data_IF_300514065160
#
_entry.id   IF_300514065160
#
_cell.length_a   1.000
_cell.length_b   1.000
_cell.length_c   1.000
_cell.angle_alpha   90.00
_cell.angle_beta   90.00
_cell.angle_gamma   90.00
#
_symmetry.space_group_name_H-M   'P 1'
#
loop_
_entity.id
_entity.type
_entity.pdbx_description
1 polymer ?
#
# COMPACT_ATOMS: atom_id res chain seq x y z
N UNK A 1 15.70 -16.24 21.38
CA UNK A 1 15.00 -15.22 20.94
C UNK A 1 13.95 -15.65 20.44
N UNK A 2 12.79 -15.21 20.34
CA UNK A 2 11.81 -16.00 19.99
C UNK A 2 11.41 -15.71 18.56
N UNK A 3 11.39 -17.09 17.88
CA UNK A 3 11.38 -16.61 16.54
C UNK A 3 9.93 -16.11 16.06
N UNK A 4 9.74 -14.68 15.45
CA UNK A 4 8.87 -14.33 14.99
C UNK A 4 8.73 -14.02 13.79
N UNK A 5 7.54 -14.50 12.88
CA UNK A 5 7.51 -14.40 11.21
C UNK A 5 6.23 -12.89 11.12
N UNK A 6 6.52 -11.97 10.50
CA UNK A 6 5.02 -11.38 10.37
C UNK A 6 4.95 -10.95 8.47
N UNK A 7 3.75 -11.26 8.52
CA UNK A 7 3.19 -11.53 7.21
C UNK A 7 2.54 -9.91 7.05
N UNK A 8 2.70 -8.93 5.72
CA UNK A 8 2.37 -7.74 5.70
C UNK A 8 1.26 -7.31 3.92
N UNK A 9 0.32 -7.54 3.87
CA UNK A 9 0.02 -7.64 2.37
C UNK A 9 0.86 -6.29 1.69
N UNK A 10 0.85 -6.66 0.16
CA UNK A 10 1.41 -5.72 -0.40
C UNK A 10 0.16 -4.87 -0.70
N UNK A 11 -0.32 -3.53 -1.08
CA UNK A 11 -1.33 -2.55 -0.73
C UNK A 11 -1.40 -1.71 -2.53
N UNK A 12 -2.20 -1.72 -2.93
CA UNK A 12 -2.15 -1.07 -4.47
C UNK A 12 -3.63 0.07 -4.07
N UNK A 13 -3.05 1.10 -4.27
CA UNK A 13 -4.35 2.53 -4.08
C UNK A 13 -4.50 2.34 -5.52
N UNK A 14 -6.09 2.62 -5.48
CA UNK A 14 -6.60 3.08 -6.93
C UNK A 14 -6.71 4.79 -6.64
N UNK A 15 -7.06 5.42 -5.55
CA UNK A 15 -7.25 7.13 -5.86
C UNK A 15 -6.57 7.48 -4.35
N UNK A 16 -6.01 8.44 -4.30
CA UNK A 16 -5.87 9.14 -3.23
C UNK A 16 -5.87 11.01 -3.04
N UNK A 17 -5.82 11.24 -1.93
CA UNK A 17 -5.80 13.11 -1.78
C UNK A 17 -4.36 12.85 -0.58
N UNK A 18 -3.59 13.33 -0.68
CA UNK A 18 -2.09 13.67 -0.05
C UNK A 18 -2.32 14.92 1.25
N UNK A 19 -2.47 14.55 2.16
CA UNK A 19 -2.55 15.44 3.60
C UNK A 19 -1.32 15.76 4.59
N UNK A 20 -0.80 16.92 4.06
CA UNK A 20 0.79 17.27 4.98
C UNK A 20 0.79 17.74 6.25
N UNK A 21 0.97 17.31 7.16
CA UNK A 21 0.93 17.72 8.71
C UNK A 21 2.46 17.79 9.20
N UNK A 22 2.72 18.81 10.01
CA UNK A 22 4.40 18.60 10.52
C UNK A 22 4.30 17.51 11.60
N UNK A 23 2.92 17.09 12.38
CA UNK A 23 2.92 16.19 13.06
C UNK A 23 2.68 14.13 12.47
N UNK A 24 3.86 13.82 11.80
CA UNK A 24 3.88 12.62 11.07
C UNK A 24 2.67 11.75 11.46
N UNK A 25 2.34 11.78 12.66
CA UNK A 25 1.00 10.73 13.13
C UNK A 25 -0.55 10.74 12.60
N UNK A 26 -0.59 12.51 12.20
CA UNK A 26 -1.86 13.59 11.49
C UNK A 26 -1.25 13.06 10.49
N UNK A 27 -0.47 13.06 9.28
CA UNK A 27 -0.10 13.40 7.76
C UNK A 27 -0.32 12.01 7.78
N UNK A 28 -1.20 11.84 6.67
CA UNK A 28 -1.11 10.86 5.60
C UNK A 28 -2.07 11.20 4.32
N UNK A 29 -3.05 10.24 3.92
CA UNK A 29 -3.55 10.55 2.88
C UNK A 29 -5.08 9.92 3.39
N UNK A 30 -6.34 10.52 2.26
CA UNK A 30 -7.46 9.85 2.26
C UNK A 30 -7.44 8.87 1.11
N UNK A 31 -8.17 8.23 0.69
CA UNK A 31 -8.15 7.58 -0.68
C UNK A 31 -8.60 5.78 -0.34
N UNK A 32 -8.95 5.52 -1.38
CA UNK A 32 -9.32 3.83 -1.51
C UNK A 32 -8.00 2.58 -1.90
N UNK A 33 -7.74 2.17 -1.80
CA UNK A 33 -7.04 0.27 -2.04
C UNK A 33 -7.17 -1.08 -2.32
N UNK A 34 -6.37 -1.76 -2.65
CA UNK A 34 -6.78 -3.20 -2.02
C UNK A 34 -5.40 -3.68 -1.28
N UNK A 35 -5.30 -4.21 -0.01
CA UNK A 35 -4.53 -5.40 0.27
C UNK A 35 -4.74 -6.76 -0.50
N UNK A 36 -3.46 -6.77 -1.08
CA UNK A 36 -3.05 -8.37 -1.69
C UNK A 36 -3.13 -9.19 -0.52
N UNK A 37 -3.13 -10.41 -1.01
CA UNK A 37 -2.59 -11.57 -0.30
C UNK A 37 -1.07 -12.25 -1.01
N UNK A 38 -0.32 -11.46 -1.66
CA UNK A 38 1.05 -11.05 -2.28
C UNK A 38 1.41 -10.55 -1.01
N UNK A 39 2.41 -10.86 -0.48
CA UNK A 39 2.89 -9.57 0.21
C UNK A 39 4.51 -9.54 1.03
N UNK A 40 4.80 -8.80 2.04
CA UNK A 40 5.88 -8.77 2.59
C UNK A 40 5.70 -9.79 3.69
N UNK A 41 6.95 -10.58 3.70
CA UNK A 41 6.99 -11.42 4.97
C UNK A 41 8.72 -10.96 5.62
N UNK A 42 8.79 -10.74 7.42
CA UNK A 42 9.34 -9.54 7.81
C UNK A 42 9.89 -11.07 9.33
N UNK A 43 11.32 -10.90 9.26
CA UNK A 43 11.71 -11.52 10.61
C UNK A 43 12.92 -11.01 11.12
N UNK A 44 13.29 -11.16 12.24
CA UNK A 44 14.57 -10.02 12.80
C UNK A 44 15.78 -11.71 13.06
N UNK A 45 17.32 -11.28 12.82
CA UNK A 45 17.99 -11.74 12.90
C UNK A 45 19.11 -10.89 14.17
N UNK A 46 19.96 -11.67 14.92
CA UNK A 46 20.98 -10.52 15.57
C UNK A 46 21.46 -9.73 14.56
N UNK A 47 22.26 -8.92 14.51
CA UNK A 47 22.72 -7.95 14.07
C UNK A 47 22.50 -6.38 14.10
N UNK A 48 22.70 -6.08 12.65
CA UNK A 48 22.24 -4.97 12.33
C UNK A 48 21.91 -4.69 10.94
N UNK A 49 21.36 -3.67 10.27
CA UNK A 49 21.20 -3.11 8.96
C UNK A 49 19.81 -4.27 8.57
N UNK A 50 19.45 -4.39 6.83
CA UNK A 50 18.10 -4.69 6.58
C UNK A 50 18.87 -5.43 5.05
N UNK A 51 18.43 -6.41 5.16
CA UNK A 51 18.55 -7.44 3.72
C UNK A 51 16.87 -7.43 3.33
N UNK A 52 17.18 -7.31 2.15
CA UNK A 52 15.78 -7.38 0.72
C UNK A 52 15.82 -8.64 0.61
N UNK A 53 15.11 -9.22 -0.12
CA UNK A 53 15.55 -10.56 -0.80
C UNK A 53 16.63 -11.05 -0.80
N UNK A 54 17.83 -11.60 0.11
CA UNK A 54 19.09 -11.85 0.47
C UNK A 54 20.18 -10.25 -0.12
N UNK A 55 19.86 -9.25 -0.74
CA UNK A 55 20.71 -8.37 -0.72
C UNK A 55 20.44 -7.11 0.21
N UNK A 56 21.15 -6.52 0.83
CA UNK A 56 21.58 -5.34 1.54
C UNK A 56 20.92 -4.43 0.87
N UNK A 57 20.09 -3.22 1.92
CA UNK A 57 19.17 -3.03 1.72
C UNK A 57 19.39 -1.67 2.49
N UNK A 58 18.83 -0.33 2.12
CA UNK A 58 18.67 0.40 3.35
C UNK A 58 17.22 1.10 3.14
N UNK A 59 16.65 0.79 3.92
CA UNK A 59 15.25 1.36 4.25
C UNK A 59 15.08 1.82 5.29
N UNK A 60 15.09 3.35 5.37
CA UNK A 60 14.97 4.40 6.05
C UNK A 60 13.66 4.41 6.92
N UNK A 61 12.56 3.42 6.69
CA UNK A 61 11.62 3.64 7.17
C UNK A 61 11.72 2.29 8.56
N UNK A 62 12.25 1.53 8.08
CA UNK A 62 13.11 0.31 8.86
C UNK A 62 13.55 0.70 9.96
N UNK A 63 14.91 1.55 9.44
CA UNK A 63 15.57 2.19 10.47
C UNK A 63 14.77 2.79 11.45
N UNK A 64 13.60 3.83 11.28
CA UNK A 64 13.26 4.78 12.32
C UNK A 64 12.09 3.82 13.05
N UNK A 65 11.63 2.98 12.66
CA UNK A 65 11.24 1.58 13.59
C UNK A 65 11.71 1.14 14.41
N UNK A 66 12.86 0.47 13.92
CA UNK A 66 13.99 0.11 15.17
C UNK A 66 14.30 1.64 15.96
N UNK A 67 15.04 2.28 15.70
CA UNK A 67 14.59 3.76 16.56
C UNK A 67 13.96 4.04 17.37
N UNK A 68 12.73 4.11 17.19
CA UNK A 68 11.25 4.59 17.81
C UNK A 68 11.03 3.21 18.78
N UNK A 69 11.28 2.37 18.54
CA UNK A 69 11.13 0.79 19.55
C UNK A 69 12.07 0.99 20.35
N UNK A 70 13.61 1.39 20.10
CA UNK A 70 14.75 1.29 20.88
C UNK A 70 15.38 0.20 20.54
N UNK A 71 14.96 -0.71 19.88
CA UNK A 71 15.65 -1.74 19.00
C UNK A 71 16.93 -2.19 18.64
N UNK A 72 17.72 -3.09 18.19
CA UNK A 72 18.33 -3.65 17.68
C UNK A 72 18.75 -5.14 16.91
N UNK A 73 18.15 -4.94 15.82
CA UNK A 73 18.24 -6.13 14.78
C UNK A 73 18.39 -5.88 13.53
N UNK A 74 19.23 -7.15 12.85
CA UNK A 74 18.87 -7.46 11.37
C UNK A 74 18.07 -7.84 11.10
N UNK A 75 16.93 -7.09 9.90
CA UNK A 75 15.86 -6.41 9.14
C UNK A 75 15.70 -7.40 8.21
N UNK A 76 15.36 -8.78 8.14
CA UNK A 76 15.17 -9.88 7.25
C UNK A 76 13.54 -9.46 5.62
N UNK A 77 13.83 -8.98 5.23
CA UNK A 77 12.40 -8.78 4.33
C UNK A 77 12.33 -9.47 2.94
N UNK A 78 11.39 -10.20 3.09
CA UNK A 78 11.34 -10.98 1.91
C UNK A 78 9.94 -11.12 1.27
N UNK A 79 9.63 -10.51 -0.32
CA UNK A 79 8.59 -10.42 -1.06
C UNK A 79 9.00 -10.92 -2.72
N UNK A 80 7.44 -11.40 -3.54
CA UNK A 80 7.75 -11.91 -4.66
C UNK A 80 7.43 -10.47 -5.14
N UNK A 81 6.67 -9.64 -4.64
CA UNK A 81 6.23 -8.39 -4.80
C UNK A 81 7.25 -7.47 -5.57
N UNK A 82 7.37 -6.79 -7.53
CA UNK A 82 7.90 -5.96 -7.50
C UNK A 82 8.21 -4.78 -6.70
N UNK A 83 9.42 -4.18 -6.77
CA UNK A 83 9.96 -3.15 -6.06
C UNK A 83 9.68 -1.94 -6.92
N UNK A 84 9.17 -0.65 -6.27
CA UNK A 84 8.96 0.58 -6.51
C UNK A 84 7.82 0.82 -7.76
N UNK A 85 6.69 -0.57 -7.62
CA UNK A 85 5.80 -0.40 -8.47
C UNK A 85 4.63 -0.33 -7.79
N UNK A 86 4.33 0.35 -6.95
CA UNK A 86 3.20 0.61 -6.53
C UNK A 86 2.35 -0.15 -5.49
N UNK A 87 3.33 -1.04 -4.65
CA UNK A 87 2.52 -2.07 -3.83
C UNK A 87 2.68 -1.50 -2.53
N UNK A 88 3.51 -0.65 -2.25
CA UNK A 88 3.98 -0.42 -0.73
C UNK A 88 4.90 -1.31 0.25
N UNK A 89 5.35 -1.93 -0.88
CA UNK A 89 6.95 -3.10 0.15
C UNK A 89 7.65 -2.06 1.29
N UNK A 90 7.87 -0.58 1.30
CA UNK A 90 8.38 -0.36 2.18
C UNK A 90 7.64 0.00 3.45
N UNK A 91 6.52 0.46 3.79
CA UNK A 91 5.07 0.43 4.43
C UNK A 91 5.38 -0.73 4.93
N UNK A 92 4.98 -2.17 4.05
CA UNK A 92 4.68 -3.07 4.55
C UNK A 92 5.95 -3.88 5.44
N UNK A 93 7.39 -3.45 5.19
CA UNK A 93 8.40 -3.62 5.53
C UNK A 93 8.69 -2.94 7.01
N UNK A 94 7.85 -1.77 7.39
CA UNK A 94 8.09 -0.76 8.49
C UNK A 94 7.40 -1.59 9.36
N UNK A 95 5.83 -1.88 8.79
CA UNK A 95 4.95 -2.28 9.65
C UNK A 95 5.55 -3.83 10.16
N UNK A 96 5.74 -4.67 9.14
CA UNK A 96 6.44 -6.24 9.48
C UNK A 96 7.57 -5.97 10.93
N UNK A 97 8.07 -4.78 10.68
CA UNK A 97 9.27 -4.58 11.56
C UNK A 97 8.83 -4.48 12.70
N UNK A 98 7.59 -3.30 13.09
CA UNK A 98 7.22 -3.07 14.21
C UNK A 98 6.66 -4.29 15.31
N UNK A 99 5.65 -5.10 14.02
CA UNK A 99 5.29 -6.46 14.99
C UNK A 99 6.00 -7.38 15.15
N UNK A 100 7.02 -7.68 14.39
CA UNK A 100 8.24 -8.63 15.02
C UNK A 100 9.19 -8.01 15.88
N UNK A 101 9.97 -6.55 15.95
CA UNK A 101 9.99 -5.89 16.82
C UNK A 101 9.67 -6.55 18.38
N UNK A 102 8.18 -5.69 17.93
CA UNK A 102 6.92 -6.05 19.34
C UNK A 102 7.33 -7.55 20.15
N UNK A 103 7.05 -8.28 19.25
CA UNK A 103 6.94 -9.85 19.39
C UNK A 103 8.57 -10.52 20.26
N UNK A 104 9.59 -9.90 19.36
CA UNK A 104 10.82 -10.61 19.91
C UNK A 104 11.42 -9.63 20.94
N UNK A 105 11.01 -8.55 20.99
CA UNK A 105 11.90 -8.19 22.48
C UNK A 105 10.38 -7.51 23.52
N UNK A 106 9.54 -8.37 23.47
CA UNK A 106 8.80 -8.17 24.32
C UNK A 106 7.94 -6.64 25.00
N UNK A 107 7.78 -6.08 24.03
CA UNK A 107 7.80 -4.19 24.19
C UNK A 107 6.08 -4.26 24.68
N UNK A 108 5.28 -5.03 24.27
CA UNK A 108 3.73 -5.28 24.79
C UNK A 108 2.77 -4.46 24.13
N UNK A 109 3.33 -3.64 23.20
CA UNK A 109 2.51 -2.45 22.32
C UNK A 109 1.29 -3.12 21.98
N UNK A 110 0.08 -2.23 21.67
CA UNK A 110 -0.86 -2.75 20.76
C UNK A 110 -0.71 -2.73 19.36
N UNK A 111 -1.82 -2.96 18.68
CA UNK A 111 -1.77 -2.60 17.03
C UNK A 111 -1.56 -1.61 16.64
N UNK A 112 -2.80 -0.79 17.19
CA UNK A 112 -2.51 0.57 16.73
C UNK A 112 -1.40 1.00 16.95
N UNK A 113 -0.76 0.99 18.10
CA UNK A 113 0.33 1.92 18.50
C UNK A 113 1.39 1.67 17.63
N UNK A 114 1.98 0.00 17.35
CA UNK A 114 2.53 -0.62 16.26
C UNK A 114 2.06 0.26 14.72
N UNK A 115 1.44 0.07 14.26
CA UNK A 115 1.13 0.73 12.93
C UNK A 115 0.88 2.52 13.23
N UNK A 116 1.09 3.31 14.34
CA UNK A 116 1.08 4.28 14.31
C UNK A 116 2.79 4.15 14.30
N UNK A 117 3.64 3.38 14.78
CA UNK A 117 5.14 3.96 14.87
C UNK A 117 5.73 3.49 13.40
N UNK A 118 5.05 2.50 12.66
CA UNK A 118 5.39 2.34 11.05
C UNK A 118 4.84 3.43 10.09
N UNK A 119 3.54 3.86 10.64
CA UNK A 119 3.14 4.98 9.99
C UNK A 119 4.02 6.20 10.12
N UNK A 120 3.85 6.59 11.18
CA UNK A 120 4.86 7.78 11.37
C UNK A 120 6.36 7.92 10.54
N UNK A 121 7.17 6.40 10.60
CA UNK A 121 8.42 6.09 9.89
C UNK A 121 8.30 6.46 8.14
N UNK A 122 7.30 5.64 7.75
CA UNK A 122 6.83 5.92 6.13
C UNK A 122 6.79 7.53 6.01
N UNK A 123 5.80 7.86 6.68
CA UNK A 123 5.44 9.67 6.70
C UNK A 123 7.14 10.39 6.64
N UNK A 124 7.45 10.41 7.72
CA UNK A 124 9.33 10.84 8.10
C UNK A 124 9.79 10.29 6.57
N UNK A 125 10.07 9.59 6.03
CA UNK A 125 10.77 8.97 5.08
C UNK A 125 10.35 9.31 3.52
N UNK A 126 9.12 10.46 3.50
CA UNK A 126 8.78 10.69 2.25
C UNK A 126 8.41 9.22 1.28
N UNK A 127 8.09 8.13 1.81
CA UNK A 127 8.18 7.33 0.97
C UNK A 127 6.32 6.83 0.75
N UNK A 128 5.61 6.88 1.68
CA UNK A 128 4.11 6.40 1.61
C UNK A 128 3.31 7.28 3.00
N UNK A 129 2.50 7.43 2.44
CA UNK A 129 1.26 8.32 3.24
C UNK A 129 -0.36 7.45 3.62
N UNK A 130 0.32 6.37 3.45
CA UNK A 130 -1.40 5.49 3.80
C UNK A 130 -1.03 3.85 3.22
N UNK A 131 0.14 3.34 2.97
CA UNK A 131 0.16 2.21 2.76
C UNK A 131 -0.03 1.40 4.06
N UNK A 132 0.77 1.58 5.20
CA UNK A 132 0.73 1.42 6.28
C UNK A 132 -0.69 1.02 7.08
N UNK A 133 -1.45 1.67 6.86
CA UNK A 133 -2.70 1.72 7.91
C UNK A 133 -3.73 1.17 6.81
N UNK A 134 -3.49 1.21 5.52
CA UNK A 134 -4.54 0.07 4.60
C UNK A 134 -4.06 -1.77 4.31
N UNK A 135 -2.79 -1.48 5.00
CA UNK A 135 -2.18 -3.00 4.97
C UNK A 135 -2.77 -3.58 6.45
N UNK A 136 -2.12 -2.76 7.49
CA UNK A 136 -2.73 -3.46 8.75
C UNK A 136 -4.43 -3.56 8.71
N UNK A 137 -5.23 -2.74 8.38
CA UNK A 137 -6.45 -3.02 7.74
C UNK A 137 -7.19 -4.45 6.69
N UNK A 138 -5.99 -4.67 5.99
CA UNK A 138 -6.43 -5.45 4.88
C UNK A 138 -7.81 -5.20 3.63
N UNK A 139 -7.99 -6.15 3.29
CA UNK A 139 -9.49 -5.96 2.15
C UNK A 139 -9.44 -4.84 0.87
N UNK A 140 -10.56 -4.21 0.91
CA UNK A 140 -10.51 -2.97 0.33
C UNK A 140 -10.40 -1.97 1.35
N UNK A 141 -9.72 -1.49 1.63
CA UNK A 141 -9.51 -0.59 2.61
C UNK A 141 -10.01 1.09 2.09
N UNK A 142 -10.83 1.63 2.94
CA UNK A 142 -11.45 3.47 2.61
C UNK A 142 -10.85 3.86 3.80
N UNK A 143 -9.79 4.62 3.27
CA UNK A 143 -9.28 5.95 4.11
C UNK A 143 -10.05 7.16 3.89
N UNK A 144 -10.98 7.54 5.15
CA UNK A 144 -11.92 8.24 5.54
C UNK A 144 -11.21 9.51 6.34
N UNK A 145 -10.42 9.45 6.81
CA UNK A 145 -9.68 10.75 7.77
C UNK A 145 -8.07 10.52 7.39
N UNK A 146 -7.38 11.12 7.00
CA UNK A 146 -5.71 11.20 6.71
C UNK A 146 -5.44 10.77 8.40
N UNK A 147 -3.91 9.96 8.21
CA UNK A 147 -3.62 9.89 9.58
C UNK A 147 -3.37 8.54 9.97
N UNK A 148 -2.38 8.15 11.38
CA UNK A 148 -2.27 6.58 11.80
C UNK A 148 -4.19 6.16 13.06
N UNK A 149 -3.92 5.62 13.71
CA UNK A 149 -5.21 5.14 13.92
C UNK A 149 -5.78 6.07 14.54
N UNK A 150 -4.86 6.86 15.66
CA UNK A 150 -5.72 7.65 16.76
C UNK A 150 -5.98 9.26 15.79
N UNK A 151 -5.65 9.51 14.64
CA UNK A 151 -6.05 10.75 13.94
C UNK A 151 -6.64 10.06 12.73
N UNK A 152 -6.86 9.10 12.11
CA UNK A 152 -7.22 8.67 10.78
C UNK A 152 -8.75 7.47 11.70
N UNK A 153 -9.05 7.50 9.99
CA UNK A 153 -10.42 6.87 10.44
C UNK A 153 -10.22 6.12 8.88
N UNK A 154 -10.32 4.42 9.39
CA UNK A 154 -10.86 3.57 8.19
C UNK A 154 -12.04 2.94 8.20
N UNK A 155 -12.88 2.35 6.80
CA UNK A 155 -13.68 1.83 6.74
C UNK A 155 -13.37 0.66 5.49
N UNK A 156 -14.21 0.74 4.74
CA UNK A 156 -14.03 -0.12 3.38
C UNK A 156 -15.45 -1.01 2.84
N UNK A 157 -14.43 -1.33 1.69
CA UNK A 157 -15.74 -2.11 0.90
C UNK A 157 -16.25 -3.47 0.74
N UNK A 158 -17.21 -3.47 1.67
CA UNK A 158 -17.95 -5.06 1.58
C UNK A 158 -17.77 -5.90 1.02
N UNK A 159 -16.89 -5.87 0.28
CA UNK A 159 -16.52 -7.65 -0.72
C UNK A 159 -14.89 -8.11 -1.16
N UNK A 160 -15.18 -9.14 -1.43
CA UNK A 160 -13.95 -9.77 -1.62
C UNK A 160 -14.31 -10.45 -3.27
N UNK A 161 -12.76 -10.37 -3.78
CA UNK A 161 -12.35 -10.78 -5.46
C UNK A 161 -10.98 -10.63 -5.63
N UNK A 162 -11.24 -11.77 -6.87
CA UNK A 162 -9.57 -12.21 -6.76
C UNK A 162 -8.81 -10.91 -7.24
N UNK A 163 -7.62 -10.62 -7.58
CA UNK A 163 -7.12 -9.26 -8.16
C UNK A 163 -6.13 -10.41 -9.13
N UNK A 164 -6.28 -9.63 -10.46
CA UNK A 164 -4.93 -9.57 -11.38
C UNK A 164 -3.79 -7.90 -11.41
N UNK A 165 -2.57 -8.28 -11.37
CA UNK A 165 -1.97 -7.31 -11.95
C UNK A 165 -0.60 -7.65 -13.31
N UNK A 166 -0.49 -6.42 -13.59
CA UNK A 166 0.36 -6.36 -14.27
C UNK A 166 1.62 -4.88 -14.17
N UNK A 167 2.75 -5.58 -13.72
CA UNK A 167 3.75 -4.26 -14.04
C UNK A 167 4.44 -4.00 -15.10
N UNK A 168 4.88 -3.35 -15.70
CA UNK A 168 5.40 -2.30 -17.01
C UNK A 168 6.32 -1.77 -16.64
N UNK A 169 6.47 -1.38 -15.46
CA UNK A 169 7.92 -0.51 -14.97
C UNK A 169 7.62 0.56 -13.43
N UNK A 170 8.30 1.00 -12.96
CA UNK A 170 8.26 1.77 -11.81
C UNK A 170 8.37 3.11 -12.31
N UNK A 171 6.95 3.59 -10.98
CA UNK A 171 7.02 5.30 -11.00
C UNK A 171 7.75 5.78 -9.79
N UNK A 172 8.15 7.07 -9.82
CA UNK A 172 8.93 7.62 -8.61
C UNK A 172 7.45 8.14 -7.90
N UNK A 173 7.58 7.94 -6.64
CA UNK A 173 6.25 8.14 -5.82
C UNK A 173 6.67 10.11 -5.01
N UNK A 174 8.42 10.20 -5.08
CA UNK A 174 8.71 11.36 -4.60
C UNK A 174 8.58 12.09 -6.07
N UNK A 175 8.26 12.27 -7.19
CA UNK A 175 8.34 13.13 -8.10
C UNK A 175 6.70 13.61 -8.41
N UNK A 176 6.20 12.34 -7.95
CA UNK A 176 4.40 13.28 -8.12
C UNK A 176 3.92 13.58 -6.84
N UNK A 177 4.97 13.47 -5.35
CA UNK A 177 4.27 14.35 -4.73
C UNK A 177 4.88 15.56 -4.71
N UNK A 178 5.86 16.25 -5.07
CA UNK A 178 6.72 17.22 -5.28
C UNK A 178 5.89 17.92 -6.17
N UNK A 179 4.89 17.73 -6.87
CA UNK A 179 4.17 18.67 -8.13
C UNK A 179 2.93 19.66 -7.40
N UNK A 180 2.73 20.33 -8.21
CA UNK A 180 1.43 21.15 -7.67
C UNK A 180 0.69 20.04 -7.46
N UNK A 181 -0.07 19.45 -5.91
CA UNK A 181 -0.86 18.46 -5.67
C UNK A 181 -2.50 18.73 -6.05
N UNK A 182 -2.51 20.30 -6.14
CA UNK A 182 -4.40 20.40 -6.20
C UNK A 182 -5.37 20.00 -6.90
N UNK A 183 -4.95 19.69 -8.04
CA UNK A 183 -5.95 19.01 -8.89
C UNK A 183 -5.96 17.75 -8.81
N UNK A 184 -4.81 16.75 -8.34
CA UNK A 184 -4.68 15.46 -7.50
C UNK A 184 -5.49 15.53 -6.47
N UNK A 185 -5.24 16.29 -5.33
CA UNK A 185 -6.32 16.14 -4.18
C UNK A 185 -7.83 16.52 -4.87
N UNK A 186 -7.58 16.99 -5.45
CA UNK A 186 -9.36 17.65 -5.83
C UNK A 186 -10.12 16.60 -6.11
N UNK A 187 -9.23 16.17 -7.51
CA UNK A 187 -9.72 14.45 -8.04
C UNK A 187 -9.96 13.68 -6.82
N UNK A 188 -9.12 13.40 -6.01
CA UNK A 188 -9.03 12.45 -4.80
C UNK A 188 -10.43 12.66 -3.99
N UNK A 189 -10.42 13.68 -3.48
CA UNK A 189 -11.94 14.10 -2.83
C UNK A 189 -13.13 13.81 -3.66
N UNK A 190 -13.27 13.93 -4.60
CA UNK A 190 -14.27 13.43 -5.59
C UNK A 190 -14.41 12.14 -5.86
N UNK A 191 -13.24 11.53 -5.80
CA UNK A 191 -13.33 10.11 -6.02
C UNK A 191 -13.76 9.27 -4.95
N UNK A 192 -13.52 9.76 -3.69
CA UNK A 192 -13.41 9.34 -2.16
C UNK A 192 -15.43 9.66 -1.79
N UNK A 193 -15.90 10.93 -2.09
CA UNK A 193 -17.56 11.29 -2.05
C UNK A 193 -18.11 10.27 -2.69
N UNK A 194 -17.55 9.94 -4.34
CA UNK A 194 -18.39 9.28 -5.06
C UNK A 194 -18.32 8.16 -4.55
N UNK A 195 -17.19 6.90 -3.79
CA UNK A 195 -17.48 5.89 -3.48
C UNK A 195 -18.15 5.90 -2.22
N UNK A 196 -18.08 6.78 -1.06
CA UNK A 196 -18.27 6.67 0.30
C UNK A 196 -20.24 6.59 -0.28
N UNK A 197 -20.28 7.15 -1.45
CA UNK A 197 -21.61 7.44 -1.86
C UNK A 197 -22.23 5.99 -1.71
N UNK A 198 -21.56 5.27 -2.30
CA UNK A 198 -22.30 3.74 -3.08
C UNK A 198 -20.58 2.91 -2.88
N UNK A 199 -20.39 1.92 -1.82
CA UNK A 199 -19.08 1.46 -1.88
C UNK A 199 -19.16 0.04 -2.42
N UNK A 200 -19.04 0.31 -3.73
CA UNK A 200 -18.84 -0.94 -4.21
C UNK A 200 -17.68 -1.36 -5.03
N UNK A 201 -17.31 -2.08 -5.52
CA UNK A 201 -15.72 -2.52 -6.14
C UNK A 201 -16.47 -1.61 -7.83
N UNK A 202 -17.49 -1.91 -8.36
CA UNK A 202 -17.77 -1.00 -9.44
C UNK A 202 -18.09 0.32 -9.24
N UNK A 203 -18.13 1.07 -8.42
CA UNK A 203 -17.74 2.32 -7.62
C UNK A 203 -16.40 2.88 -7.42
N UNK A 204 -15.37 1.73 -7.00
CA UNK A 204 -13.87 1.82 -7.11
C UNK A 204 -13.31 1.94 -7.86
N UNK A 205 -13.68 0.75 -8.95
CA UNK A 205 -12.73 0.49 -10.55
C UNK A 205 -12.97 1.99 -11.09
N UNK A 206 -14.49 2.50 -10.86
CA UNK A 206 -14.61 3.70 -11.66
C UNK A 206 -13.82 4.86 -11.61
N UNK A 207 -14.27 5.18 -10.50
CA UNK A 207 -13.65 6.36 -9.35
C UNK A 207 -11.45 6.00 -9.92
N UNK A 208 -11.44 5.16 -9.37
CA UNK A 208 -9.56 4.77 -9.82
C UNK A 208 -9.10 5.06 -10.95
N UNK A 209 -10.15 4.54 -12.06
CA UNK A 209 -9.50 4.71 -13.72
C UNK A 209 -9.67 6.72 -13.83
N UNK A 210 -11.23 7.41 -13.47
CA UNK A 210 -10.90 8.53 -13.18
C UNK A 210 -10.39 8.92 -12.83
N UNK A 211 -9.58 9.27 -11.61
CA UNK A 211 -8.49 9.68 -10.88
C UNK A 211 -7.24 9.85 -11.48
N UNK A 212 -7.11 8.59 -11.93
CA UNK A 212 -5.71 8.37 -12.96
C UNK A 212 -5.64 9.07 -14.35
N UNK A 213 -6.49 9.54 -15.00
CA UNK A 213 -6.69 10.22 -15.93
C UNK A 213 -6.79 11.78 -15.43
N UNK A 214 -7.36 12.21 -14.82
CA UNK A 214 -7.92 13.48 -14.29
C UNK A 214 -6.44 13.97 -13.38
N UNK A 215 -5.21 13.13 -12.70
CA UNK A 215 -4.61 13.43 -12.58
C UNK A 215 -3.19 13.34 -13.11
N UNK A 216 -3.31 13.03 -14.35
CA UNK A 216 -2.31 12.96 -15.64
C UNK A 216 -1.23 11.77 -15.51
N UNK A 217 -1.91 11.02 -14.56
CA UNK A 217 -0.27 9.65 -14.20
C UNK A 217 -0.81 8.63 -14.94
N UNK A 218 -1.74 8.93 -15.92
CA UNK A 218 -1.71 7.29 -17.06
C UNK A 218 -0.52 7.57 -18.26
N UNK A 219 0.52 6.57 -18.13
CA UNK A 219 1.05 6.48 -19.58
C UNK A 219 0.27 5.41 -20.54
N UNK A 220 0.69 5.84 -21.55
CA UNK A 220 0.31 4.97 -22.96
C UNK A 220 -0.02 4.00 -22.68
N UNK A 221 0.93 3.16 -22.27
CA UNK A 221 0.97 1.88 -21.81
C UNK A 221 0.23 1.23 -20.98
N UNK A 222 0.23 2.25 -20.32
CA UNK A 222 -1.05 1.82 -18.96
C UNK A 222 -2.24 1.77 -19.74
N UNK A 223 -2.50 2.59 -20.15
CA UNK A 223 -3.77 3.27 -20.95
C UNK A 223 -4.33 2.00 -21.80
N UNK A 224 -3.34 1.47 -22.60
CA UNK A 224 -3.68 1.05 -23.62
C UNK A 224 -4.25 -0.68 -23.09
N UNK A 225 -3.72 -1.07 -22.08
CA UNK A 225 -3.75 -2.42 -21.08
C UNK A 225 -5.45 -1.82 -20.56
N UNK A 226 -5.57 -0.86 -20.64
CA UNK A 226 -7.17 -0.61 -19.26
C UNK A 226 -8.33 -0.58 -20.29
N UNK A 227 -7.67 -0.42 -21.61
CA UNK A 227 -8.45 -0.03 -23.20
C UNK A 227 -8.95 -1.19 -23.28
N UNK A 228 -8.09 -2.44 -23.61
CA UNK A 228 -8.02 -3.59 -24.17
C UNK A 228 -8.58 -4.67 -22.68
N UNK A 229 -8.66 -4.03 -21.60
CA UNK A 229 -9.25 -5.02 -20.28
C UNK A 229 -11.00 -4.67 -20.64
N UNK A 230 -10.92 -3.44 -20.76
CA UNK A 230 -12.44 -2.72 -20.82
C UNK A 230 -13.27 -3.31 -22.08
N UNK A 231 -12.27 -3.60 -23.49
CA UNK A 231 -12.82 -4.41 -24.89
C UNK A 231 -13.61 -5.29 -24.00
N UNK A 232 -12.50 -6.31 -23.21
CA UNK A 232 -12.80 -7.70 -23.08
C UNK A 232 -13.99 -7.61 -21.87
N UNK A 233 -14.69 -6.47 -21.69
CA UNK A 233 -15.95 -6.80 -20.48
C UNK A 233 -15.49 -6.53 -19.48
N UNK A 234 -13.93 -6.70 -18.74
CA UNK A 234 -13.39 -6.72 -17.56
C UNK A 234 -13.04 -5.06 -16.99
N UNK A 235 -12.63 -4.95 -15.61
CA UNK A 235 -12.61 -3.73 -15.01
C UNK A 235 -11.32 -4.00 -14.78
N UNK A 236 -10.57 -2.97 -15.19
CA UNK A 236 -9.40 -2.32 -14.50
C UNK A 236 -9.07 -1.04 -13.86
N UNK A 237 -7.59 -0.68 -13.85
CA UNK A 237 -6.89 0.60 -13.35
C UNK A 237 -5.93 1.06 -12.80
N UNK A 238 -5.47 2.13 -12.61
CA UNK A 238 -3.75 1.61 -12.42
C UNK A 238 -3.69 1.93 -10.71
N UNK A 239 -2.49 1.16 -10.62
CA UNK A 239 -2.37 1.25 -9.25
C UNK A 239 -1.00 2.84 -9.35
N UNK A 240 -1.74 3.45 -8.07
CA UNK A 240 -1.19 4.75 -7.99
C UNK A 240 0.21 4.65 -7.65
N UNK A 241 0.81 5.44 -8.60
CA UNK A 241 2.56 5.80 -8.15
C UNK A 241 3.37 4.64 -8.52
N UNK A 242 2.74 3.48 -9.33
CA UNK A 242 3.81 2.86 -10.49
C UNK A 242 2.99 2.22 -11.46
N UNK A 243 4.12 2.13 -12.52
CA UNK A 243 3.13 1.77 -14.13
C UNK A 243 3.06 0.64 -13.73
N UNK A 244 1.44 -0.15 -12.86
CA UNK A 244 1.28 -1.17 -12.83
C UNK A 244 -0.08 -0.99 -13.11
N UNK A 245 -1.01 -2.31 -14.15
CA UNK A 245 -2.16 -2.29 -14.15
C UNK A 245 -2.18 -3.67 -12.97
N UNK A 246 -4.28 -3.24 -12.33
CA UNK A 246 -4.47 -4.31 -11.30
C UNK A 246 -5.88 -3.84 -12.10
N UNK A 247 -6.77 -5.29 -12.52
CA UNK A 247 -7.66 -6.21 -12.12
C UNK A 247 -8.58 -6.89 -11.51
N UNK A 248 -10.13 -6.48 -11.65
CA UNK A 248 -10.90 -7.94 -10.58
C UNK A 248 -11.00 -8.88 -11.61
N UNK A 249 -10.93 -10.33 -10.91
CA UNK A 249 -10.96 -11.59 -11.32
C UNK A 249 -9.96 -11.61 -12.01
N UNK A 250 -10.67 -12.02 -13.16
CA UNK A 250 -9.34 -12.72 -14.61
C UNK A 250 -8.98 -11.53 -15.82
N UNK A 251 -9.85 -10.17 -15.41
CA UNK A 251 -10.12 -9.37 -16.37
C UNK A 251 -8.42 -8.89 -17.40
N UNK A 252 -7.36 -9.29 -17.19
CA UNK A 252 -5.69 -8.85 -17.48
C UNK A 252 -5.64 -10.36 -18.72
N UNK A 253 -5.92 -11.50 -17.91
CA UNK A 253 -6.11 -12.53 -18.37
C UNK A 253 -6.86 -12.69 -19.67
N UNK A 254 -8.37 -12.25 -19.41
CA UNK A 254 -9.21 -12.29 -20.38
C UNK A 254 -8.63 -11.90 -21.99
N UNK A 255 -8.56 -10.60 -21.03
CA UNK A 255 -7.80 -9.46 -22.34
C UNK A 255 -6.60 -10.00 -23.06
N UNK A 256 -5.81 -10.89 -22.44
CA UNK A 256 -4.54 -12.02 -23.22
C UNK A 256 -3.13 -11.09 -22.79
N UNK A 257 -3.28 -10.66 -21.46
CA UNK A 257 -2.02 -10.54 -21.20
C UNK A 257 -1.14 -11.72 -20.19
N UNK A 258 -0.35 -12.06 -19.71
CA UNK A 258 0.31 -12.79 -19.22
C UNK A 258 0.47 -12.13 -17.65
N UNK A 259 -0.85 -12.13 -16.73
CA UNK A 259 -1.07 -11.40 -15.12
C UNK A 259 -0.43 -12.35 -14.26
N UNK A 260 0.22 -11.77 -13.24
CA UNK A 260 -0.12 -12.49 -11.62
C UNK A 260 -1.64 -12.08 -10.97
N UNK A 261 -1.75 -13.10 -10.48
CA UNK A 261 -2.99 -13.36 -9.83
C UNK A 261 -3.17 -14.14 -8.34
N UNK A 262 -4.04 -12.86 -7.71
CA UNK A 262 -3.64 -13.28 -6.05
C UNK A 262 -5.10 -12.90 -5.52
N UNK A 263 -5.64 -13.71 -4.63
CA UNK A 263 -6.72 -13.53 -3.45
C UNK A 263 -6.47 -12.00 -2.54
N UNK A 264 -7.56 -11.35 -1.98
CA UNK A 264 -7.25 -10.24 -1.33
C UNK A 264 -6.88 -10.52 0.22
N UNK A 265 -6.14 -10.11 0.73
CA UNK A 265 -5.92 -10.12 2.20
C UNK A 265 -6.96 -9.70 3.08
N UNK A 266 -7.89 -10.18 3.79
CA UNK A 266 -8.75 -10.01 4.76
C UNK A 266 -8.32 -9.79 6.11
N UNK A 267 -7.20 -10.47 6.46
CA UNK A 267 -6.49 -9.89 7.84
C UNK A 267 -6.13 -8.77 8.13
N UNK A 268 -4.85 -8.45 6.68
CA UNK A 268 -4.33 -7.27 6.84
C UNK A 268 -2.78 -7.83 7.69
N UNK A 269 -2.47 -7.54 8.10
CA UNK A 269 -1.21 -7.28 8.43
C UNK A 269 -0.72 -8.31 10.11
N UNK A 270 -0.38 -9.58 10.10
CA UNK A 270 -0.31 -10.46 11.11
C UNK A 270 1.05 -11.25 11.56
N UNK A 271 0.80 -11.64 12.98
CA UNK A 271 2.16 -12.80 13.09
C UNK A 271 1.90 -13.94 12.86
N UNK A 272 2.68 -14.65 12.03
CA UNK A 272 2.15 -16.12 11.89
C UNK A 272 3.13 -17.03 12.74
#
# INVERSE_FOLDING_TARGET
>A
MTEAVAFVPGHVTGFFSAHQDDDPTKAGSRGAGVALADGVTVRLEPGDGVELNGEACDLEAVDRVLEALRSTARVVVETDLPLSAGFGVSGAAALGTALTANAVFDHGLSENELVTVAHGAEVQAETGLGDVVAQARGGFPVRLEPGAPAHGAMDGIPATRDVEYLTLGELSTADVLAGDTAELNEAGRRALSALVAEPTLETFMHVSRRFAREADLLTPEVQAVIEDVSGAGGEASMAMLGETVFALDAGLSDAGYDAERCSVSLAGAHLQ
#
